data_IF_084705335471
#
_entry.id   IF_084705335471
#
_cell.length_a   1.000
_cell.length_b   1.000
_cell.length_c   1.000
_cell.angle_alpha   90.00
_cell.angle_beta   90.00
_cell.angle_gamma   90.00
#
_symmetry.space_group_name_H-M   'P 1'
#
loop_
_entity.id
_entity.type
_entity.pdbx_description
1 polymer ?
#
# COMPACT_ATOMS: atom_id res chain seq x y z
N UNK A 1 17.51 -13.22 -21.54
CA UNK A 1 17.43 -13.10 -20.27
C UNK A 1 18.82 -12.92 -19.86
N UNK A 2 19.49 -11.89 -19.19
CA UNK A 2 20.74 -11.74 -18.19
C UNK A 2 20.38 -12.21 -17.02
N UNK A 3 21.23 -12.70 -16.25
CA UNK A 3 20.65 -12.73 -14.57
C UNK A 3 20.49 -11.48 -14.01
N UNK A 4 21.26 -9.88 -14.64
CA UNK A 4 20.86 -9.09 -14.05
C UNK A 4 19.49 -8.44 -14.44
N UNK A 5 18.79 -8.78 -15.78
CA UNK A 5 17.71 -8.12 -16.28
C UNK A 5 16.50 -8.90 -15.05
N UNK A 6 16.59 -10.15 -14.47
CA UNK A 6 15.92 -10.61 -13.68
C UNK A 6 16.28 -9.88 -12.28
N UNK A 7 17.07 -9.44 -12.04
CA UNK A 7 17.03 -9.24 -10.80
C UNK A 7 17.09 -6.95 -10.71
N UNK A 8 17.24 -6.84 -12.06
CA UNK A 8 16.52 -5.35 -12.09
C UNK A 8 14.60 -5.48 -11.82
N UNK A 9 14.46 -6.58 -13.06
CA UNK A 9 12.87 -6.44 -12.83
C UNK A 9 12.15 -6.86 -11.96
N UNK A 10 13.01 -7.86 -10.62
CA UNK A 10 12.44 -7.72 -9.05
C UNK A 10 12.87 -6.92 -8.45
N UNK A 11 13.70 -6.17 -8.47
CA UNK A 11 13.60 -4.67 -7.78
C UNK A 11 12.68 -3.44 -7.85
N UNK A 12 12.31 -3.58 -9.33
CA UNK A 12 11.18 -2.83 -10.14
C UNK A 12 10.14 -3.18 -9.43
N UNK A 13 9.51 -3.97 -9.10
CA UNK A 13 8.71 -4.72 -8.86
C UNK A 13 8.52 -4.68 -7.17
N UNK A 14 9.13 -4.71 -6.34
CA UNK A 14 8.98 -4.30 -4.88
C UNK A 14 9.30 -2.62 -4.80
N UNK A 15 9.81 -2.49 -5.91
CA UNK A 15 9.60 -0.52 -5.65
C UNK A 15 8.14 0.11 -5.87
N UNK A 16 7.35 -1.11 -6.78
CA UNK A 16 6.29 -0.52 -7.35
C UNK A 16 5.42 -0.88 -6.05
N UNK A 17 5.40 -2.13 -5.69
CA UNK A 17 4.76 -2.54 -4.70
C UNK A 17 4.83 -1.91 -3.21
N UNK A 18 5.82 -0.88 -3.18
CA UNK A 18 6.05 -0.14 -1.91
C UNK A 18 5.27 1.07 -1.93
N UNK A 19 5.16 1.58 -3.27
CA UNK A 19 5.19 3.08 -3.52
C UNK A 19 3.45 3.13 -3.80
N UNK A 20 2.88 1.82 -4.10
CA UNK A 20 1.04 1.48 -3.83
C UNK A 20 0.77 1.07 -2.55
N UNK A 21 1.49 0.59 -1.60
CA UNK A 21 1.35 0.04 -0.07
C UNK A 21 1.59 1.33 0.66
N UNK A 22 2.39 2.24 0.22
CA UNK A 22 2.68 3.64 1.37
C UNK A 22 1.69 3.88 1.63
N UNK A 23 0.62 4.79 1.04
CA UNK A 23 -0.37 5.44 1.22
C UNK A 23 -1.43 4.81 2.51
N UNK A 24 -1.78 3.52 2.40
CA UNK A 24 -2.21 2.58 3.24
C UNK A 24 -1.57 2.42 4.71
N UNK A 25 -0.24 1.92 4.31
CA UNK A 25 0.46 1.82 5.68
C UNK A 25 0.94 3.13 6.77
N UNK A 26 0.96 3.99 5.51
CA UNK A 26 0.63 5.20 6.52
C UNK A 26 -0.20 5.38 7.31
N UNK A 27 -1.31 5.47 6.33
CA UNK A 27 -2.82 5.65 6.94
C UNK A 27 -3.25 4.55 8.37
N UNK A 28 -2.66 3.81 8.32
CA UNK A 28 -2.52 2.28 9.34
C UNK A 28 -1.86 2.27 10.03
N UNK A 29 -0.86 3.24 10.01
CA UNK A 29 0.39 3.44 11.27
C UNK A 29 -0.73 4.55 12.20
N UNK A 30 -0.63 5.92 11.25
CA UNK A 30 -1.18 7.13 12.20
C UNK A 30 -2.13 6.99 12.59
N UNK A 31 -3.76 6.20 12.00
CA UNK A 31 -4.65 6.19 12.90
C UNK A 31 -4.63 5.28 13.95
N UNK A 32 -3.76 4.01 13.81
CA UNK A 32 -3.46 2.87 14.90
C UNK A 32 -3.09 3.54 15.61
N UNK A 33 -2.01 4.22 15.55
CA UNK A 33 -1.12 5.20 16.78
C UNK A 33 -2.12 6.09 17.86
N UNK A 34 -2.90 7.32 16.77
CA UNK A 34 -3.71 7.79 17.33
C UNK A 34 -5.20 7.06 18.15
N UNK A 35 -5.57 5.94 17.76
CA UNK A 35 -6.32 5.25 18.21
C UNK A 35 -5.65 4.00 19.62
N UNK A 36 -4.71 3.81 19.55
CA UNK A 36 -3.99 3.41 20.04
C UNK A 36 -3.49 3.75 21.97
N UNK A 37 -3.57 5.41 21.64
CA UNK A 37 -2.98 6.76 22.61
C UNK A 37 -4.48 6.40 23.12
N UNK A 38 -5.77 6.45 22.08
CA UNK A 38 -6.80 7.01 22.98
C UNK A 38 -6.73 5.43 24.12
N UNK A 39 -7.50 4.15 23.53
CA UNK A 39 -7.19 3.23 24.02
C UNK A 39 -6.90 3.11 25.56
N UNK A 40 -5.56 3.54 25.42
CA UNK A 40 -4.58 3.57 26.70
C UNK A 40 -5.12 4.51 27.58
N UNK A 41 -5.22 5.89 26.96
CA UNK A 41 -5.29 7.04 28.01
C UNK A 41 -7.43 6.81 28.26
N UNK A 42 -8.30 6.23 27.74
CA UNK A 42 -9.60 5.86 28.56
C UNK A 42 -9.39 4.64 29.14
N UNK A 43 -8.36 3.80 28.99
CA UNK A 43 -8.69 2.58 30.05
C UNK A 43 -9.57 1.83 29.72
N UNK A 44 -9.98 1.99 28.08
CA UNK A 44 -11.01 1.38 27.38
C UNK A 44 -10.64 0.02 26.27
N UNK A 45 -9.84 -1.06 26.49
CA UNK A 45 -9.22 -1.69 25.89
C UNK A 45 -10.37 -3.05 25.14
N UNK A 46 -11.44 -2.33 24.72
CA UNK A 46 -12.06 -3.22 24.05
C UNK A 46 -11.63 -3.32 22.26
N UNK A 47 -11.17 -4.75 21.59
CA UNK A 47 -10.25 -4.84 20.69
C UNK A 47 -11.52 -4.22 19.32
N UNK A 48 -12.74 -4.05 19.15
CA UNK A 48 -13.84 -3.62 18.49
C UNK A 48 -13.72 -2.09 18.00
N UNK A 49 -13.36 -1.60 19.16
CA UNK A 49 -13.26 0.40 19.05
C UNK A 49 -11.93 0.70 18.30
N UNK A 50 -10.81 0.04 18.56
CA UNK A 50 -9.71 0.09 17.64
C UNK A 50 -10.08 -0.29 16.27
N UNK A 51 -10.76 -1.01 15.79
CA UNK A 51 -10.73 -2.00 14.12
C UNK A 51 -11.54 -0.95 13.82
N UNK A 52 -12.66 -0.28 14.24
CA UNK A 52 -14.21 -0.04 13.13
C UNK A 52 -13.05 1.47 12.71
N UNK A 53 -12.64 2.90 13.46
CA UNK A 53 -11.80 3.85 12.79
C UNK A 53 -10.66 3.52 11.86
N UNK A 54 -10.18 2.54 12.07
CA UNK A 54 -8.53 1.85 11.33
C UNK A 54 -9.45 1.52 9.89
N UNK A 55 -10.59 0.66 9.88
CA UNK A 55 -10.75 0.13 8.96
C UNK A 55 -11.76 1.52 7.62
N UNK A 56 -12.33 2.25 8.69
CA UNK A 56 -12.63 3.38 8.01
C UNK A 56 -12.13 4.46 7.18
N UNK A 57 -10.84 4.64 7.93
CA UNK A 57 -9.95 5.33 7.41
C UNK A 57 -9.04 4.82 6.10
N UNK A 58 -8.42 3.49 6.36
CA UNK A 58 -7.82 2.50 5.34
C UNK A 58 -9.20 3.03 3.95
N UNK A 59 -10.28 2.46 4.24
CA UNK A 59 -11.14 2.44 3.24
C UNK A 59 -11.32 4.20 2.25
N UNK A 60 -11.33 5.15 3.35
CA UNK A 60 -11.28 6.47 2.91
C UNK A 60 -9.98 6.63 1.79
N UNK A 61 -9.05 6.37 2.11
CA UNK A 61 -7.49 6.24 1.43
C UNK A 61 -7.49 5.65 0.37
N UNK A 62 -8.19 4.32 0.41
CA UNK A 62 -8.54 3.44 -0.82
C UNK A 62 -8.83 4.18 -2.02
N UNK A 63 -10.63 5.05 -1.41
CA UNK A 63 -11.05 5.09 -2.28
C UNK A 63 -10.75 6.42 -3.17
N UNK A 64 -9.49 7.15 -2.35
CA UNK A 64 -9.20 8.35 -2.65
C UNK A 64 -8.06 8.05 -3.44
N UNK A 65 -6.98 7.28 -3.34
CA UNK A 65 -6.08 7.05 -4.15
C UNK A 65 -6.37 5.72 -4.81
N UNK A 66 -7.22 5.32 -5.30
CA UNK A 66 -7.32 4.26 -6.22
C UNK A 66 -7.57 4.14 -7.56
N UNK A 67 -7.49 5.17 -8.20
CA UNK A 67 -7.50 5.81 -9.58
C UNK A 67 -5.68 5.98 -9.72
N UNK A 68 -4.94 6.30 -8.91
CA UNK A 68 -3.33 6.68 -8.79
C UNK A 68 -2.79 5.36 -8.82
N UNK A 69 -2.97 4.39 -7.84
CA UNK A 69 -2.90 2.69 -7.65
C UNK A 69 -2.76 1.80 -8.90
N UNK A 70 -4.09 2.44 -10.01
CA UNK A 70 -4.44 1.67 -10.51
C UNK A 70 -3.76 2.40 -11.59
N UNK A 71 -3.47 3.24 -12.03
CA UNK A 71 -2.71 3.91 -12.82
C UNK A 71 -1.58 3.21 -12.70
N UNK A 72 -0.63 3.71 -11.72
CA UNK A 72 0.96 2.98 -11.31
C UNK A 72 0.86 1.52 -11.32
N UNK A 73 -0.15 0.60 -11.35
CA UNK A 73 -0.24 -0.72 -11.69
C UNK A 73 -0.16 -1.00 -13.30
N UNK A 74 -0.90 -0.34 -13.78
CA UNK A 74 -1.19 -0.43 -15.28
C UNK A 74 0.00 -0.18 -15.95
N UNK A 75 0.97 0.90 -15.51
CA UNK A 75 2.07 1.40 -16.24
C UNK A 75 3.06 0.40 -16.43
N UNK A 76 3.12 -0.13 -14.59
CA UNK A 76 4.01 -1.33 -14.32
C UNK A 76 3.62 -2.20 -15.50
N UNK A 77 2.51 -2.82 -15.13
CA UNK A 77 2.40 -3.80 -16.21
C UNK A 77 2.54 -3.84 -17.78
N UNK A 78 2.41 -2.41 -18.45
CA UNK A 78 2.13 -2.35 -19.64
C UNK A 78 4.12 -2.28 -19.81
N UNK A 79 4.76 -1.60 -18.90
CA UNK A 79 6.21 -1.62 -19.25
C UNK A 79 6.74 -3.28 -19.21
N UNK A 80 6.35 -4.38 -18.49
CA UNK A 80 6.69 -5.78 -18.80
C UNK A 80 6.02 -6.00 -20.40
N UNK A 81 5.35 -5.92 -20.59
CA UNK A 81 3.90 -6.28 -21.85
C UNK A 81 5.43 -5.66 -23.08
N UNK A 82 5.86 -4.57 -22.93
CA UNK A 82 6.66 -4.09 -24.18
C UNK A 82 8.04 -4.46 -23.95
N UNK A 83 8.68 -5.09 -22.18
CA UNK A 83 9.76 -5.43 -22.12
C UNK A 83 9.78 -7.06 -22.93
N UNK A 84 9.09 -7.92 -23.10
CA UNK A 84 8.25 -9.16 -23.65
C UNK A 84 8.30 -8.81 -24.60
N UNK A 85 7.73 -8.25 -25.84
CA UNK A 85 7.80 -7.44 -27.07
C UNK A 85 9.51 -7.54 -27.83
N UNK A 86 10.20 -6.62 -26.77
CA UNK A 86 11.44 -6.52 -27.33
C UNK A 86 12.19 -7.83 -27.27
N UNK A 87 11.64 -9.48 -26.78
CA UNK A 87 12.59 -10.13 -26.82
C UNK A 87 12.03 -11.11 -28.55
#
# INVERSE_FOLDING_TARGET
MTELDVMTLIRDSLYITLKISSPILFTALVVGLIVGILQTTTSIQEPTIAFVPKLLAIFIVIVIFSSWMIQTMADYTRNLFLMIEKF
#
